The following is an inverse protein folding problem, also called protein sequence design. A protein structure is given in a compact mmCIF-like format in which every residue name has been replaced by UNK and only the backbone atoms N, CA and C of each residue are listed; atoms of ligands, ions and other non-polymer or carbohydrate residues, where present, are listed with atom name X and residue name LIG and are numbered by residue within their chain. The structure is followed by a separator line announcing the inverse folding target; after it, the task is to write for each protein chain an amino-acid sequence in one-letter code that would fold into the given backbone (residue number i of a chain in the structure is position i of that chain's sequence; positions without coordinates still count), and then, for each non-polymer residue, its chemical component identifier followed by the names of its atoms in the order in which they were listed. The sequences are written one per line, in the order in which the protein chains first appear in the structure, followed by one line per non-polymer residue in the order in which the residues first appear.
data_IF_427737440307
#
_entry.id   IF_427737440307
#
_cell.length_a   1.000
_cell.length_b   1.000
_cell.length_c   1.000
_cell.angle_alpha   90.00
_cell.angle_beta   90.00
_cell.angle_gamma   90.00
#
_symmetry.space_group_name_H-M   'P 1'
#
loop_
_entity.id
_entity.type
_entity.pdbx_description
1 polymer ?
#
# COMPACT_ATOMS: atom_id res chain seq x y z
N UNK A 1 -7.08 0.80 18.82
CA UNK A 1 -6.62 -0.11 17.77
C UNK A 1 -7.33 0.52 16.99
N UNK A 2 -5.93 0.91 15.86
CA UNK A 2 -6.27 1.28 14.61
C UNK A 2 -6.76 0.37 13.22
N UNK A 3 -6.61 -0.77 13.74
CA UNK A 3 -6.69 -1.20 12.38
C UNK A 3 -8.25 -2.02 12.08
N UNK A 4 -8.84 -1.84 13.31
CA UNK A 4 -10.34 -2.45 13.30
C UNK A 4 -10.28 -3.45 12.06
N UNK A 5 -9.55 -4.62 11.88
CA UNK A 5 -9.53 -6.09 10.82
C UNK A 5 -10.81 -6.59 10.93
N UNK A 6 -11.00 -6.81 10.21
CA UNK A 6 -12.13 -7.83 10.39
C UNK A 6 -12.34 -8.72 8.60
N UNK A 7 -12.83 -9.59 8.26
CA UNK A 7 -13.23 -10.13 7.06
C UNK A 7 -14.54 -9.35 6.46
N UNK A 8 -14.50 -8.50 4.99
CA UNK A 8 -15.11 -7.93 4.64
C UNK A 8 -16.88 -8.05 4.86
N UNK A 9 -17.22 -9.40 4.80
CA UNK A 9 -18.62 -9.56 5.58
C UNK A 9 -18.99 -8.89 6.65
N UNK A 10 -18.05 -8.92 7.74
CA UNK A 10 -18.27 -8.63 8.87
C UNK A 10 -17.53 -7.46 9.71
N UNK A 11 -16.97 -6.61 8.28
CA UNK A 11 -16.46 -5.20 9.08
C UNK A 11 -17.84 -4.42 8.84
N UNK A 12 -18.02 -3.32 10.40
CA UNK A 12 -19.18 -2.78 10.03
C UNK A 12 -18.43 -1.00 9.41
N UNK A 13 -19.98 -0.33 9.15
CA UNK A 13 -19.33 1.05 8.56
C UNK A 13 -18.45 1.63 9.48
N UNK A 14 -19.01 1.87 10.80
CA UNK A 14 -17.92 2.33 11.46
C UNK A 14 -16.63 1.78 11.78
N UNK A 15 -16.12 1.04 11.44
CA UNK A 15 -15.11 -0.14 11.23
C UNK A 15 -14.34 0.78 9.95
N UNK A 16 -14.91 0.59 8.72
CA UNK A 16 -14.52 1.24 7.83
C UNK A 16 -14.33 3.07 7.89
N UNK A 17 -14.94 3.27 8.40
CA UNK A 17 -14.79 5.19 8.56
C UNK A 17 -13.68 5.52 9.31
N UNK A 18 -13.67 4.74 10.19
CA UNK A 18 -12.63 5.13 11.12
C UNK A 18 -11.65 4.77 10.77
N UNK A 19 -11.00 3.60 9.95
CA UNK A 19 -9.80 3.73 9.05
C UNK A 19 -9.58 4.74 8.11
N UNK A 20 -10.65 4.95 7.22
CA UNK A 20 -10.32 5.61 5.98
C UNK A 20 -9.67 7.10 6.85
N UNK A 21 -10.94 7.50 7.82
CA UNK A 21 -10.84 8.45 8.57
C UNK A 21 -9.14 9.05 9.48
N UNK A 22 -8.83 8.04 9.85
CA UNK A 22 -7.87 7.99 10.62
C UNK A 22 -6.52 8.30 9.31
N UNK A 23 -6.31 7.23 8.65
CA UNK A 23 -5.46 7.15 7.89
C UNK A 23 -5.44 8.16 6.82
N UNK A 24 -6.25 7.64 6.06
CA UNK A 24 -6.53 8.32 4.46
C UNK A 24 -7.04 9.88 4.89
N UNK A 25 -8.14 10.29 5.50
CA UNK A 25 -8.23 11.33 5.68
C UNK A 25 -7.27 12.74 6.42
N UNK A 26 -6.27 11.73 7.54
CA UNK A 26 -5.23 12.41 8.15
C UNK A 26 -4.28 12.80 7.34
N UNK A 27 -3.84 12.26 5.89
CA UNK A 27 -2.53 12.57 5.34
C UNK A 27 -3.37 13.59 4.65
N UNK A 28 -4.34 14.01 4.26
CA UNK A 28 -4.88 14.57 3.15
C UNK A 28 -5.03 15.93 4.30
N UNK A 29 -5.07 15.84 5.25
CA UNK A 29 -5.32 16.81 6.20
C UNK A 29 -3.79 17.66 6.27
N UNK A 30 -3.30 17.01 6.52
CA UNK A 30 -1.64 17.56 7.09
C UNK A 30 -0.90 18.04 5.43
N UNK A 31 -0.80 16.78 4.57
CA UNK A 31 -0.83 17.65 2.94
C UNK A 31 -1.31 18.74 2.56
N UNK A 32 -2.48 19.06 2.72
CA UNK A 32 -3.27 19.97 2.35
C UNK A 32 -2.49 21.51 3.15
N UNK A 33 -2.62 21.01 4.18
CA UNK A 33 -1.75 22.66 4.52
C UNK A 33 -0.69 23.00 4.58
N UNK A 34 0.34 21.49 4.61
CA UNK A 34 1.62 21.70 4.16
C UNK A 34 2.00 22.19 2.69
N UNK A 35 1.33 21.87 1.62
CA UNK A 35 1.18 22.25 0.73
C UNK A 35 1.22 23.43 0.07
N UNK A 36 0.01 24.35 0.99
CA UNK A 36 0.26 25.63 0.70
C UNK A 36 1.36 26.56 0.86
N UNK A 37 1.72 26.63 2.06
CA UNK A 37 3.66 26.63 2.42
C UNK A 37 4.42 26.61 1.87
N UNK A 38 4.40 25.07 1.32
CA UNK A 38 5.62 24.82 0.83
C UNK A 38 5.45 24.96 -1.16
N UNK A 39 4.61 24.95 -1.13
CA UNK A 39 4.37 25.79 -2.72
C UNK A 39 4.88 27.02 -2.68
N UNK A 40 4.12 27.91 -1.95
CA UNK A 40 4.60 29.62 -1.71
C UNK A 40 6.38 29.82 -1.72
N UNK A 41 6.84 28.43 -0.69
CA UNK A 41 8.64 29.20 -0.39
C UNK A 41 8.85 28.16 -1.54
N UNK A 42 8.44 27.61 -2.49
CA UNK A 42 8.71 26.45 -3.56
C UNK A 42 10.29 25.35 -3.01
N UNK A 43 10.06 25.46 -2.04
CA UNK A 43 10.57 24.01 -1.51
C UNK A 43 9.61 23.31 -0.76
N UNK A 44 9.80 21.95 -0.36
CA UNK A 44 9.15 21.30 0.48
C UNK A 44 9.30 19.69 0.32
N UNK A 45 9.05 18.51 1.45
CA UNK A 45 9.63 17.29 0.92
C UNK A 45 8.32 16.55 2.04
N UNK A 46 7.36 15.97 1.40
CA UNK A 46 6.38 15.49 2.02
C UNK A 46 6.95 13.76 1.99
N UNK A 47 6.70 13.37 3.27
CA UNK A 47 7.11 11.38 3.29
C UNK A 47 5.62 10.81 4.14
N UNK A 48 4.78 10.28 3.22
CA UNK A 48 4.02 9.96 3.65
C UNK A 48 4.34 8.36 3.80
N UNK A 49 3.37 7.67 5.38
CA UNK A 49 3.31 6.60 5.58
C UNK A 49 2.19 5.41 5.00
N UNK A 50 2.53 4.67 3.68
CA UNK A 50 1.48 3.56 3.09
C UNK A 50 1.89 2.32 4.35
N UNK A 51 1.83 1.37 3.87
CA UNK A 51 1.90 -0.06 4.26
C UNK A 51 1.81 -1.17 3.05
N UNK A 52 2.84 -2.26 3.02
CA UNK A 52 2.72 -3.67 1.86
C UNK A 52 1.39 -3.80 2.35
N UNK A 53 -0.02 -4.00 3.03
CA UNK A 53 -1.35 -4.25 2.80
C UNK A 53 -2.20 -3.38 1.72
N UNK A 54 -1.62 -2.33 0.69
CA UNK A 54 -1.90 -1.49 -0.56
C UNK A 54 -2.03 -2.60 -1.76
N UNK A 55 -1.68 -3.54 -1.58
CA UNK A 55 -1.18 -4.75 -2.58
C UNK A 55 -2.72 -5.63 -2.36
N UNK A 56 -3.34 -5.59 -1.02
CA UNK A 56 -4.32 -6.08 -1.19
C UNK A 56 -3.76 -6.96 0.48
N UNK A 57 -4.88 -7.17 1.46
CA UNK A 57 -4.40 -7.76 2.69
C UNK A 57 -5.50 -8.37 2.80
N UNK A 58 -5.96 -9.98 3.56
CA UNK A 58 -6.94 -10.79 3.89
C UNK A 58 -7.43 -10.14 5.15
N UNK A 59 -8.80 -10.04 5.84
CA UNK A 59 -9.00 -9.51 6.84
C UNK A 59 -8.72 -7.39 7.02
N UNK A 60 -7.84 -7.20 5.75
CA UNK A 60 -8.05 -5.56 6.08
C UNK A 60 -8.34 -5.00 4.90
N UNK A 61 -9.53 -5.06 4.49
CA UNK A 61 -9.66 -4.29 3.54
C UNK A 61 -10.59 -2.96 3.71
N UNK A 62 -10.53 -1.97 4.85
CA UNK A 62 -10.32 -0.96 5.42
C UNK A 62 -8.95 -0.49 5.33
N UNK A 63 -8.04 -1.17 5.89
CA UNK A 63 -6.95 -0.57 5.95
C UNK A 63 -5.91 -1.01 4.40
N UNK A 64 -6.30 -1.81 3.44
CA UNK A 64 -5.63 -1.71 2.59
C UNK A 64 -6.17 -1.02 1.37
N UNK A 65 -7.34 -0.42 1.65
CA UNK A 65 -7.78 0.81 0.59
C UNK A 65 -7.77 2.19 0.94
N UNK A 66 -7.32 2.34 2.41
CA UNK A 66 -6.96 3.62 3.24
C UNK A 66 -5.30 3.91 2.44
N UNK A 67 -4.33 2.36 2.71
CA UNK A 67 -3.02 2.85 2.27
C UNK A 67 -2.52 2.67 1.09
N UNK A 68 -3.78 2.18 -0.04
CA UNK A 68 -3.74 2.54 -1.47
C UNK A 68 -4.38 3.62 -1.92
N UNK A 69 -5.42 4.26 -1.14
CA UNK A 69 -5.29 5.79 -1.20
C UNK A 69 -4.05 6.68 -1.12
N UNK A 70 -3.41 6.62 0.24
CA UNK A 70 -2.26 7.23 0.58
C UNK A 70 -1.04 7.21 -0.62
N UNK A 71 -1.16 6.06 -1.59
CA UNK A 71 -0.26 5.50 -2.59
C UNK A 71 -0.39 6.53 -3.50
N UNK A 72 -1.80 6.42 -4.13
CA UNK A 72 -2.35 7.10 -5.34
C UNK A 72 -2.05 8.92 -4.74
N UNK A 73 -2.77 8.74 -3.57
CA UNK A 73 -2.88 10.32 -3.35
C UNK A 73 -0.81 11.08 -3.49
N UNK A 74 0.05 10.35 -2.92
CA UNK A 74 1.38 10.69 -2.87
C UNK A 74 1.49 11.03 -4.40
N UNK A 75 1.38 9.72 -5.09
CA UNK A 75 2.13 10.34 -6.57
C UNK A 75 0.65 11.09 -7.66
N UNK A 76 0.18 11.97 -6.68
CA UNK A 76 -0.89 13.08 -7.14
C UNK A 76 -0.32 14.32 -6.63
N UNK A 77 0.19 14.21 -5.57
CA UNK A 77 0.81 15.63 -4.73
C UNK A 77 2.32 15.21 -5.29
N UNK A 78 3.01 14.11 -5.85
CA UNK A 78 3.94 14.69 -6.73
C UNK A 78 4.09 15.00 -7.97
N UNK A 79 2.81 15.29 -9.14
CA UNK A 79 2.60 15.59 -10.33
C UNK A 79 1.97 17.63 -9.56
N UNK A 80 1.39 17.47 -8.92
CA UNK A 80 1.03 18.63 -8.48
C UNK A 80 2.10 19.46 -7.92
N UNK A 81 2.78 19.46 -7.33
CA UNK A 81 3.49 20.35 -6.20
C UNK A 81 5.29 20.41 -7.21
N UNK A 82 5.76 19.19 -7.79
CA UNK A 82 7.22 19.11 -8.54
C UNK A 82 7.29 20.63 -8.62
N UNK A 83 6.93 21.08 -10.05
CA UNK A 83 7.05 21.78 -10.89
C UNK A 83 6.99 23.29 -9.18
N UNK A 84 7.26 23.18 -8.16
CA UNK A 84 7.08 24.35 -7.35
C UNK A 84 8.18 23.81 -6.37
N UNK A 85 9.48 22.85 -6.97
CA UNK A 85 10.63 21.86 -5.76
C UNK A 85 9.79 21.37 -4.58
N UNK A 86 8.90 20.72 -4.76
CA UNK A 86 8.89 20.04 -3.78
C UNK A 86 8.20 18.59 -4.13
N UNK A 87 8.69 17.57 -3.13
CA UNK A 87 8.98 15.67 -3.30
C UNK A 87 7.70 15.32 -2.96
N UNK A 88 6.79 14.88 -2.82
CA UNK A 88 6.03 13.59 -2.25
C UNK A 88 6.09 12.02 -2.53
N UNK A 89 7.04 11.33 -1.36
CA UNK A 89 7.25 9.82 -1.57
C UNK A 89 6.35 9.13 -0.58
N UNK A 90 6.78 8.29 -0.56
CA UNK A 90 6.03 7.35 0.68
C UNK A 90 6.77 5.78 0.38
N UNK A 91 6.25 5.69 2.17
CA UNK A 91 7.09 4.58 2.52
C UNK A 91 6.60 3.60 3.24
N UNK A 92 6.58 2.05 2.60
CA UNK A 92 5.84 0.83 3.17
C UNK A 92 6.95 0.40 4.32
N UNK A 93 6.54 0.45 5.64
CA UNK A 93 7.73 0.35 6.61
C UNK A 93 7.15 -1.19 7.36
N UNK A 94 8.21 -1.90 7.57
CA UNK A 94 8.58 -2.77 8.10
C UNK A 94 9.20 -3.01 9.39
N UNK A 95 8.14 -2.89 10.68
CA UNK A 95 8.74 -2.70 12.02
C UNK A 95 8.51 -2.79 13.02
N UNK A 96 9.13 -3.66 14.15
CA UNK A 96 8.28 -3.70 15.25
C UNK A 96 7.98 -2.59 15.76
N UNK A 97 6.60 -2.16 16.65
CA UNK A 97 6.45 -0.87 17.58
C UNK A 97 5.28 -2.05 18.29
N UNK A 98 4.40 -0.35 19.22
CA UNK A 98 3.64 -0.97 19.98
C UNK A 98 2.07 -1.39 19.73
N UNK A 99 2.48 -1.33 17.86
CA UNK A 99 0.65 -1.42 17.68
C UNK A 99 1.34 -2.64 16.82
N UNK A 100 2.17 -2.72 16.00
CA UNK A 100 2.56 -4.51 15.54
C UNK A 100 2.55 -5.55 16.81
N UNK A 101 3.18 -5.27 17.98
CA UNK A 101 3.54 -6.36 18.66
C UNK A 101 3.13 -5.52 20.42
N UNK A 102 1.88 -5.07 20.48
CA UNK A 102 0.91 -5.39 21.62
C UNK A 102 0.82 -6.80 21.84
N UNK A 103 0.73 -6.61 23.43
CA UNK A 103 0.37 -8.12 24.24
C UNK A 103 -0.85 -8.76 23.04
N UNK A 104 -2.12 -8.35 22.46
CA UNK A 104 -3.01 -8.84 21.93
C UNK A 104 -3.05 -9.41 20.61
N UNK A 105 -2.19 -8.83 20.28
CA UNK A 105 -1.21 -9.55 18.64
C UNK A 105 -0.37 -10.45 18.84
N UNK A 106 0.30 -10.27 20.02
CA UNK A 106 1.79 -11.76 20.39
C UNK A 106 0.25 -12.52 20.46
N UNK A 107 -0.03 -12.82 21.51
CA UNK A 107 -1.14 -13.60 21.53
C UNK A 107 -2.15 -14.17 20.60
N UNK A 108 -2.57 -13.11 19.75
CA UNK A 108 -3.14 -13.93 18.91
C UNK A 108 -2.48 -14.55 17.91
N UNK A 109 -1.49 -14.01 17.37
CA UNK A 109 -0.24 -14.82 16.47
C UNK A 109 -0.07 -16.51 17.03
N UNK A 110 0.33 -16.14 18.56
CA UNK A 110 0.46 -18.20 19.24
C UNK A 110 -0.39 -18.45 18.98
N UNK A 111 -2.15 -17.92 18.98
CA UNK A 111 -3.07 -18.88 18.71
C UNK A 111 -3.22 -19.44 17.50
N UNK A 112 -2.98 -18.64 16.52
CA UNK A 112 -2.65 -19.09 15.41
C UNK A 112 -1.82 -20.16 14.89
N UNK A 113 -0.58 -20.14 15.41
CA UNK A 113 0.99 -20.84 15.56
C UNK A 113 0.19 -22.43 16.04
N UNK A 114 -1.03 -22.50 17.58
CA UNK A 114 -1.26 -23.23 17.99
C UNK A 114 -1.83 -23.89 17.16
N UNK A 115 -3.13 -23.42 16.21
CA UNK A 115 -4.13 -23.89 15.53
C UNK A 115 -3.34 -24.04 13.84
N UNK A 116 -2.11 -24.45 13.55
CA UNK A 116 -1.68 -24.59 12.73
C UNK A 116 -1.53 -23.80 11.33
N UNK A 117 -2.42 -22.34 11.67
CA UNK A 117 -2.59 -21.12 10.46
C UNK A 117 -1.76 -20.62 10.14
N UNK A 118 -0.09 -20.82 10.84
CA UNK A 118 0.90 -20.06 10.70
C UNK A 118 1.94 -20.88 11.16
N UNK A 119 3.33 -21.42 10.29
CA UNK A 119 4.31 -22.16 10.57
C UNK A 119 5.10 -21.35 12.09
N UNK A 120 5.80 -22.09 12.53
CA UNK A 120 6.41 -21.72 13.08
C UNK A 120 7.70 -20.64 12.93
N UNK A 121 8.65 -20.75 11.91
CA UNK A 121 9.55 -19.88 11.53
C UNK A 121 8.60 -18.65 11.14
N UNK A 122 7.34 -18.71 10.92
CA UNK A 122 6.45 -17.07 10.86
C UNK A 122 6.75 -16.39 11.69
N UNK A 123 6.03 -17.24 12.65
CA UNK A 123 5.83 -16.70 13.76
C UNK A 123 6.80 -15.99 14.67
N UNK A 124 8.11 -16.60 14.61
CA UNK A 124 9.54 -16.44 14.98
C UNK A 124 9.83 -15.22 13.88
N UNK A 125 9.91 -14.96 12.77
CA UNK A 125 10.02 -13.91 12.20
C UNK A 125 9.28 -12.79 12.56
N UNK A 126 8.09 -12.81 12.64
CA UNK A 126 7.24 -11.66 13.47
C UNK A 126 7.40 -10.81 15.03
N UNK A 127 8.18 -12.37 15.71
CA UNK A 127 8.91 -12.07 17.08
C UNK A 127 9.73 -11.21 16.62
N UNK A 128 10.86 -11.58 16.15
CA UNK A 128 12.52 -10.88 15.55
C UNK A 128 12.28 -9.63 14.55
N UNK A 129 10.91 -8.92 14.64
CA UNK A 129 10.45 -8.18 13.79
C UNK A 129 11.80 -7.08 14.49
N UNK A 130 12.56 -6.00 13.23
CA UNK A 130 13.39 -5.18 14.09
C UNK A 130 12.72 -3.61 14.61
N UNK A 131 13.10 -2.71 14.97
CA UNK A 131 12.74 -1.66 15.37
C UNK A 131 12.22 -0.51 14.37
N UNK A 132 11.72 0.35 14.82
CA UNK A 132 11.75 1.92 13.74
C UNK A 132 12.62 2.31 13.88
N UNK A 133 13.79 2.33 14.07
CA UNK A 133 15.58 2.62 13.87
C UNK A 133 16.02 2.17 12.63
N UNK A 134 15.25 1.08 11.96
CA UNK A 134 15.97 0.58 10.71
C UNK A 134 15.12 1.36 9.47
N UNK A 135 13.95 2.09 10.24
CA UNK A 135 13.25 3.03 9.02
C UNK A 135 13.46 4.26 8.93
N UNK A 136 13.71 5.04 9.66
CA UNK A 136 14.35 6.25 10.19
C UNK A 136 15.55 6.96 9.02
N UNK A 137 16.45 6.18 9.11
CA UNK A 137 16.90 6.66 7.69
C UNK A 137 16.85 7.14 6.53
N UNK A 138 16.17 6.04 6.11
CA UNK A 138 15.30 6.52 4.76
C UNK A 138 14.63 7.72 4.77
N UNK A 139 13.91 7.78 5.76
CA UNK A 139 12.66 9.04 6.06
C UNK A 139 13.27 10.10 6.13
N UNK A 140 14.74 10.55 6.70
CA UNK A 140 16.04 11.51 6.94
C UNK A 140 16.02 11.36 5.23
N UNK A 141 16.59 10.38 4.97
CA UNK A 141 17.56 10.96 3.01
C UNK A 141 16.66 11.66 2.44
N UNK A 142 15.12 11.15 2.46
CA UNK A 142 13.88 11.67 1.67
C UNK A 142 13.71 13.03 2.23
N UNK A 143 13.99 13.68 2.82
CA UNK A 143 13.78 15.32 3.82
C UNK A 143 15.24 16.08 3.04
N UNK A 144 15.85 14.95 2.62
CA UNK A 144 17.55 15.96 2.47
C UNK A 144 17.63 16.84 0.63
N UNK A 145 18.39 17.61 0.88
CA UNK A 145 18.20 18.12 -0.77
C UNK A 145 19.09 17.05 -1.57
N UNK A 146 19.76 16.25 -1.09
CA UNK A 146 20.47 14.75 -2.06
C UNK A 146 19.22 13.88 -2.52
N UNK A 147 17.83 13.79 -1.80
CA UNK A 147 16.41 13.55 -2.29
C UNK A 147 15.70 14.44 -3.26
N UNK A 148 16.35 15.08 -3.95
CA UNK A 148 15.41 16.60 -4.57
C UNK A 148 15.22 15.85 -5.75
N UNK A 149 15.68 15.20 -6.11
CA UNK A 149 14.67 14.51 -7.70
C UNK A 149 14.40 12.86 -7.57
N UNK A 150 13.89 12.41 -6.34
CA UNK A 150 13.73 11.47 -5.67
C UNK A 150 12.06 12.01 -5.44
N UNK A 151 10.92 11.52 -6.28
CA UNK A 151 9.54 12.25 -6.25
C UNK A 151 8.64 11.19 -7.35
N UNK A 152 7.80 11.03 -6.28
CA UNK A 152 6.39 10.17 -6.57
C UNK A 152 6.53 8.76 -6.12
N UNK A 153 7.99 8.64 -5.82
CA UNK A 153 8.09 7.04 -5.83
C UNK A 153 7.65 6.31 -4.16
N UNK A 154 7.49 4.68 -4.44
CA UNK A 154 7.21 4.50 -3.25
C UNK A 154 7.97 3.28 -3.10
N UNK A 155 8.00 3.41 -1.64
CA UNK A 155 9.79 2.44 -1.01
C UNK A 155 8.72 1.37 0.21
N UNK A 156 9.47 -0.08 -0.24
CA UNK A 156 9.30 -0.50 0.65
C UNK A 156 11.13 -0.63 2.04
N UNK A 157 10.75 -0.49 3.06
CA UNK A 157 11.87 -0.23 4.14
C UNK A 157 11.51 -1.29 5.43
N UNK A 158 12.61 -1.93 5.17
CA UNK A 158 12.90 -2.73 6.75
C UNK A 158 14.33 -2.93 7.04
N UNK A 159 14.53 -3.83 7.94
CA UNK A 159 16.19 -3.57 7.93
C UNK A 159 16.79 -4.85 6.80
N UNK A 160 17.97 -4.19 6.80
CA UNK A 160 18.73 -4.34 5.97
C UNK A 160 18.08 -4.35 4.44
N UNK A 161 17.17 -3.63 4.05
CA UNK A 161 16.44 -3.88 2.49
C UNK A 161 15.54 -2.77 2.25
N UNK A 162 16.05 -1.93 1.50
CA UNK A 162 15.21 -1.32 0.70
C UNK A 162 14.88 -1.22 -0.76
N UNK A 163 13.72 -1.08 -1.27
CA UNK A 163 13.22 -1.46 -2.40
C UNK A 163 11.95 -0.24 -3.00
N UNK A 164 12.09 -0.57 -4.40
CA UNK A 164 10.85 0.77 -4.55
C UNK A 164 9.96 0.11 -5.72
N UNK A 165 8.81 -0.31 -5.61
CA UNK A 165 7.65 -0.44 -6.27
C UNK A 165 7.74 0.08 -7.60
N UNK A 166 7.81 -0.49 -8.53
CA UNK A 166 7.13 -0.36 -9.90
C UNK A 166 6.00 0.50 -10.09
N UNK A 167 6.17 1.80 -11.10
CA UNK A 167 4.77 2.37 -10.89
C UNK A 167 4.12 1.07 -12.19
N UNK A 168 2.78 1.92 -11.89
CA UNK A 168 1.68 0.68 -12.66
C UNK A 168 1.63 0.89 -14.22
N UNK A 169 1.71 0.30 -14.65
CA UNK A 169 1.83 0.22 -16.55
C UNK A 169 0.69 -0.61 -16.78
N UNK A 170 0.38 -0.41 -17.94
CA UNK A 170 -0.50 -1.04 -18.67
C UNK A 170 0.73 -2.18 -19.71
N UNK A 171 0.55 -3.42 -19.30
CA UNK A 171 1.60 -4.42 -19.74
C UNK A 171 0.97 -5.09 -20.51
N UNK A 172 -0.47 -5.24 -20.95
CA UNK A 172 -0.93 -5.76 -22.22
C UNK A 172 -2.03 -5.24 -22.38
N UNK A 173 -2.18 -5.52 -24.02
CA UNK A 173 -3.70 -4.58 -24.61
C UNK A 173 -4.49 -5.69 -25.87
N UNK A 174 -5.45 -5.37 -25.53
CA UNK A 174 -6.16 -5.92 -26.72
C UNK A 174 -6.43 -4.42 -27.83
N UNK A 175 -6.55 -4.77 -28.71
CA UNK A 175 -6.89 -3.65 -29.81
C UNK A 175 -8.15 -4.33 -30.86
N UNK A 176 -9.28 -3.49 -31.08
CA UNK A 176 -9.95 -4.08 -32.07
C UNK A 176 -10.18 -2.93 -33.32
N UNK A 177 -10.00 -3.25 -34.26
CA UNK A 177 -9.95 -2.25 -35.15
C UNK A 177 -11.14 -2.33 -36.31
N UNK A 178 -11.93 -3.54 -36.12
CA UNK A 178 -13.23 -3.18 -36.62
C UNK A 178 -14.68 -3.16 -35.38
N UNK A 179 -15.92 -2.92 -36.16
CA UNK A 179 -16.97 -2.59 -35.08
C UNK A 179 -16.70 -1.06 -34.51
N UNK A 180 -16.47 0.07 -35.10
CA UNK A 180 -15.77 1.09 -34.52
C UNK A 180 -15.09 0.58 -33.14
N UNK A 181 -14.20 0.08 -33.25
CA UNK A 181 -13.80 -0.21 -31.59
C UNK A 181 -14.26 -1.09 -30.32
N UNK A 182 -15.46 -1.39 -30.68
CA UNK A 182 -16.74 -1.86 -29.83
C UNK A 182 -16.28 -3.50 -29.90
N UNK A 183 -15.56 -3.53 -28.45
CA UNK A 183 -15.96 -5.17 -28.30
C UNK A 183 -17.35 -5.26 -27.58
N UNK A 184 -17.72 -6.40 -28.58
CA UNK A 184 -18.89 -7.62 -28.02
C UNK A 184 -17.97 -8.57 -26.37
N UNK A 185 -19.39 -8.91 -25.80
CA UNK A 185 -18.65 -9.76 -24.55
C UNK A 185 -18.37 -11.43 -25.16
N UNK A 186 -18.99 -11.81 -26.38
CA UNK A 186 -18.33 -12.68 -27.00
C UNK A 186 -16.62 -12.54 -27.10
N UNK A 187 -16.65 -11.54 -28.00
CA UNK A 187 -14.98 -10.58 -28.21
C UNK A 187 -14.05 -11.24 -27.03
N UNK A 188 -14.37 -10.72 -25.68
CA UNK A 188 -13.90 -10.86 -24.38
C UNK A 188 -13.71 -12.46 -23.99
N UNK A 189 -14.78 -13.04 -23.99
CA UNK A 189 -14.49 -14.45 -23.62
C UNK A 189 -13.81 -15.53 -24.05
N UNK A 190 -13.50 -15.06 -25.59
CA UNK A 190 -12.73 -15.72 -26.41
C UNK A 190 -11.21 -15.24 -26.09
N UNK A 191 -10.95 -13.80 -26.13
CA UNK A 191 -9.55 -12.95 -26.36
C UNK A 191 -9.21 -13.03 -25.08
N UNK A 192 -9.54 -12.49 -23.72
CA UNK A 192 -9.15 -12.11 -22.44
C UNK A 192 -8.11 -13.20 -21.87
N UNK A 193 -8.84 -14.30 -21.73
CA UNK A 193 -7.75 -15.45 -21.73
C UNK A 193 -6.76 -15.93 -21.80
N UNK A 194 -6.48 -16.32 -23.56
CA UNK A 194 -5.41 -16.53 -23.93
C UNK A 194 -4.37 -15.34 -24.31
N UNK A 195 -5.28 -14.10 -24.19
CA UNK A 195 -4.03 -12.85 -23.96
C UNK A 195 -3.68 -12.37 -22.60
N UNK A 196 -4.55 -11.16 -22.44
CA UNK A 196 -4.26 -10.62 -21.04
C UNK A 196 -3.94 -11.28 -19.85
N UNK A 197 -4.64 -12.33 -19.61
CA UNK A 197 -4.51 -13.03 -18.03
C UNK A 197 -3.86 -14.13 -18.62
N UNK A 198 -2.60 -14.72 -19.42
CA UNK A 198 -1.47 -15.13 -19.48
C UNK A 198 -0.22 -14.93 -18.35
N UNK A 199 0.30 -15.71 -18.24
CA UNK A 199 1.11 -15.16 -16.88
C UNK A 199 0.13 -14.40 -15.31
N UNK A 200 -1.32 -14.49 -15.60
CA UNK A 200 -2.00 -13.62 -14.24
C UNK A 200 -2.56 -14.87 -13.52
N UNK A 201 -2.11 -15.11 -12.11
CA UNK A 201 -2.44 -16.20 -11.52
C UNK A 201 -4.21 -15.54 -10.83
N UNK A 202 -4.84 -16.21 -10.78
CA UNK A 202 -5.78 -16.23 -9.77
C UNK A 202 -5.40 -16.12 -8.23
N UNK A 203 -5.30 -14.78 -7.48
CA UNK A 203 -4.61 -14.76 -6.23
C UNK A 203 -5.62 -15.35 -5.26
N UNK A 204 -6.80 -15.75 -5.49
CA UNK A 204 -7.58 -16.63 -4.47
C UNK A 204 -8.99 -17.50 -5.53
N UNK A 205 -8.03 -18.73 -5.68
CA UNK A 205 -8.85 -19.56 -6.57
C UNK A 205 -10.13 -19.85 -5.66
N UNK A 206 -11.27 -19.89 -6.14
CA UNK A 206 -12.26 -21.41 -5.46
C UNK A 206 -11.80 -22.50 -5.00
N UNK A 207 -12.08 -22.75 -3.98
CA UNK A 207 -12.30 -24.20 -3.22
C UNK A 207 -13.11 -25.51 -4.15
N UNK A 208 -12.07 -25.96 -4.97
CA UNK A 208 -13.15 -27.58 -5.33
C UNK A 208 -13.46 -27.88 -4.59
N UNK A 209 -14.61 -28.76 -4.66
CA UNK A 209 -15.34 -29.60 -3.51
C UNK A 209 -14.91 -30.91 -4.60
N UNK A 210 -13.96 -31.87 -4.09
CA UNK A 210 -13.73 -32.87 -4.75
C UNK A 210 -15.09 -33.96 -5.16
#
# INVERSE_FOLDING_TARGET
MLFRSRMIWNLSEDDWDTVIRVHLKGHYNMCHHAAKVMRGQRFGRIVNFASDAWRGSVGQSNYAAAKGGIVSFTRSLARELGRYGVTANAICPIAATRMTLDQGVIDGMKKRLDAGLITQDRYESLMAMPGPEFVAPMVAYLGTDAAADVNGQIFHVERGRVSVYCEPVEEKMLLKTDNDGQFSVEDLIESVPGSLMVGRPNPAPAERED
#
